data_IF_692298819876
#
_entry.id   IF_692298819876
#
_cell.length_a   1.000
_cell.length_b   1.000
_cell.length_c   1.000
_cell.angle_alpha   90.00
_cell.angle_beta   90.00
_cell.angle_gamma   90.00
#
_symmetry.space_group_name_H-M   'P 1'
#
loop_
_entity.id
_entity.type
_entity.pdbx_description
1 polymer ?
#
# COMPACT_ATOMS: atom_id res chain seq x y z
N UNK A 1 14.43 -9.48 -23.98
CA UNK A 1 13.92 -9.54 -22.72
C UNK A 1 12.69 -10.47 -22.80
N UNK A 2 12.79 -11.62 -21.93
CA UNK A 2 11.81 -12.60 -21.33
C UNK A 2 10.47 -12.01 -20.49
N UNK A 3 9.79 -11.32 -21.08
CA UNK A 3 8.74 -11.01 -19.91
C UNK A 3 7.81 -12.08 -19.34
N UNK A 4 8.31 -12.72 -17.77
CA UNK A 4 7.49 -13.86 -17.53
C UNK A 4 6.05 -13.17 -16.96
N UNK A 5 5.05 -13.39 -17.32
CA UNK A 5 3.88 -12.82 -16.49
C UNK A 5 3.17 -13.99 -15.45
N UNK A 6 3.84 -13.05 -13.95
CA UNK A 6 3.11 -13.39 -12.77
C UNK A 6 1.49 -13.52 -12.83
N UNK A 7 1.01 -14.59 -12.51
CA UNK A 7 -0.42 -14.95 -12.79
C UNK A 7 -1.17 -14.50 -11.09
N UNK A 8 -1.49 -13.40 -11.00
CA UNK A 8 -2.17 -13.25 -9.89
C UNK A 8 -3.35 -14.34 -9.90
N UNK A 9 -3.28 -14.54 -8.27
CA UNK A 9 -4.89 -15.44 -7.69
C UNK A 9 -6.17 -14.13 -8.14
N UNK A 10 -7.05 -14.44 -8.43
CA UNK A 10 -8.00 -13.74 -8.82
C UNK A 10 -8.92 -13.14 -7.37
N UNK A 11 -8.90 -14.34 -6.47
CA UNK A 11 -9.36 -13.46 -5.20
C UNK A 11 -8.48 -12.52 -4.16
N UNK A 12 -7.28 -12.31 -5.35
CA UNK A 12 -6.30 -10.86 -4.53
C UNK A 12 -6.37 -10.02 -5.05
N UNK A 13 -7.34 -9.73 -6.13
CA UNK A 13 -7.88 -8.63 -7.09
C UNK A 13 -9.08 -8.26 -6.55
N UNK A 14 -9.39 -7.22 -5.93
CA UNK A 14 -10.32 -6.86 -5.05
C UNK A 14 -11.21 -5.10 -6.08
N UNK A 15 -11.71 -6.01 -7.11
CA UNK A 15 -12.66 -5.22 -7.86
C UNK A 15 -12.52 -4.55 -9.31
N UNK A 16 -13.26 -4.05 -10.20
CA UNK A 16 -12.98 -2.86 -11.42
C UNK A 16 -12.85 -2.08 -10.43
N UNK A 17 -12.03 -0.87 -10.69
CA UNK A 17 -11.86 0.49 -10.04
C UNK A 17 -12.75 1.49 -10.21
N UNK A 18 -13.91 1.60 -9.76
CA UNK A 18 -15.30 1.92 -9.56
C UNK A 18 -15.16 2.98 -8.65
N UNK A 19 -14.58 2.70 -7.45
CA UNK A 19 -14.69 3.08 -5.86
C UNK A 19 -13.68 2.53 -4.61
N UNK A 20 -12.47 3.40 -5.22
CA UNK A 20 -11.28 2.62 -4.30
C UNK A 20 -11.35 2.64 -2.46
N UNK A 21 -11.89 3.73 -2.31
CA UNK A 21 -12.60 3.89 -0.82
C UNK A 21 -13.37 2.89 -0.24
N UNK A 22 -14.30 2.37 -1.31
CA UNK A 22 -15.04 0.66 -0.58
C UNK A 22 -14.57 -0.30 -0.87
N UNK A 23 -13.53 -0.53 -1.87
CA UNK A 23 -12.64 -1.72 -1.86
C UNK A 23 -11.76 -1.28 -0.48
N UNK A 24 -11.09 -0.27 -0.22
CA UNK A 24 -10.18 -0.37 1.37
C UNK A 24 -11.02 -0.38 1.89
N UNK A 25 -11.91 0.13 2.97
CA UNK A 25 -12.89 -0.32 3.45
C UNK A 25 -13.48 -1.69 3.90
N UNK A 26 -13.63 -2.48 2.98
CA UNK A 26 -13.75 -3.70 3.15
C UNK A 26 -12.78 -4.11 3.42
N UNK A 27 -11.49 -4.31 2.54
CA UNK A 27 -10.25 -4.85 2.78
C UNK A 27 -9.68 -4.59 4.40
N UNK A 28 -10.06 -3.30 4.82
CA UNK A 28 -9.08 -2.91 6.12
C UNK A 28 -10.64 -3.63 7.02
N UNK A 29 -11.85 -4.15 7.35
CA UNK A 29 -12.45 -4.55 7.48
C UNK A 29 -12.43 -6.35 7.79
N UNK A 30 -12.24 -6.95 6.96
CA UNK A 30 -11.49 -8.01 6.86
C UNK A 30 -10.10 -8.34 7.29
N UNK A 31 -9.10 -7.49 7.81
CA UNK A 31 -8.12 -7.49 8.13
C UNK A 31 -8.22 -7.54 9.65
N UNK A 32 -8.90 -6.24 9.89
CA UNK A 32 -9.12 -5.99 11.28
C UNK A 32 -9.94 -7.10 12.50
N UNK A 33 -11.05 -8.01 11.36
CA UNK A 33 -11.30 -8.92 11.87
C UNK A 33 -10.78 -9.89 12.04
N UNK A 34 -9.91 -10.36 11.34
CA UNK A 34 -8.65 -11.97 11.22
C UNK A 34 -7.85 -11.10 12.12
N UNK A 35 -7.78 -10.12 12.92
CA UNK A 35 -6.11 -9.58 13.40
C UNK A 35 -4.86 -9.67 12.94
N UNK A 36 -5.43 -9.34 11.30
CA UNK A 36 -4.20 -9.07 10.39
C UNK A 36 -3.81 -7.74 10.13
N UNK A 37 -2.58 -7.27 9.96
CA UNK A 37 -1.75 -5.60 9.87
C UNK A 37 -2.04 -5.95 8.14
N UNK A 38 -2.45 -4.44 7.84
CA UNK A 38 -2.72 -3.80 6.55
C UNK A 38 -1.97 -2.51 6.45
N UNK A 39 -1.23 -2.79 5.14
CA UNK A 39 -0.31 -1.56 5.26
C UNK A 39 -0.33 -1.36 3.06
N UNK A 40 -1.03 -0.09 3.16
CA UNK A 40 -1.55 0.46 1.66
C UNK A 40 0.22 0.73 1.20
N UNK A 41 0.26 0.62 -0.08
CA UNK A 41 1.28 1.09 -0.68
C UNK A 41 0.93 1.55 -2.23
N UNK A 42 1.49 3.18 -2.63
CA UNK A 42 0.69 3.48 -3.71
C UNK A 42 2.00 4.62 -4.12
N UNK A 43 1.73 4.81 -5.15
CA UNK A 43 2.71 5.73 -6.41
C UNK A 43 1.74 7.22 -6.08
N UNK A 44 0.79 6.88 -6.02
CA UNK A 44 -0.25 8.33 -6.58
C UNK A 44 -0.46 8.75 -5.06
N UNK A 45 -0.04 9.98 -4.84
CA UNK A 45 0.02 10.38 -3.68
C UNK A 45 -1.16 11.06 -2.77
N UNK A 46 -2.49 11.16 -3.62
CA UNK A 46 -3.59 11.31 -3.40
C UNK A 46 -4.34 9.91 -2.64
N UNK A 47 -4.27 8.72 -3.43
CA UNK A 47 -4.77 7.39 -2.82
C UNK A 47 -4.21 7.22 -1.73
N UNK A 48 -2.63 7.29 -1.40
CA UNK A 48 -1.99 6.99 0.16
C UNK A 48 -2.95 8.28 1.29
N UNK A 49 -2.82 9.50 0.61
CA UNK A 49 -4.01 10.14 1.56
C UNK A 49 -4.77 9.42 2.08
N UNK A 50 -5.97 9.01 1.03
CA UNK A 50 -7.10 8.48 0.98
C UNK A 50 -7.42 7.20 1.76
N UNK A 51 -6.55 6.24 2.11
CA UNK A 51 -5.98 5.32 2.69
C UNK A 51 -5.66 5.51 3.76
N UNK A 52 -4.88 6.88 4.24
CA UNK A 52 -4.37 7.13 5.40
C UNK A 52 -5.57 7.87 6.26
N UNK A 53 -6.56 8.39 5.54
CA UNK A 53 -7.95 8.87 6.20
C UNK A 53 -8.81 8.05 7.00
N UNK A 54 -8.91 7.03 6.57
CA UNK A 54 -9.33 5.38 6.87
C UNK A 54 -8.93 4.49 7.79
N UNK A 55 -7.68 5.48 8.33
CA UNK A 55 -6.91 4.75 9.37
C UNK A 55 -6.22 3.37 8.94
N UNK A 56 -6.01 3.30 7.47
CA UNK A 56 -4.57 2.38 7.09
C UNK A 56 -3.16 2.90 7.15
N UNK A 57 -2.13 2.53 7.75
CA UNK A 57 -1.00 2.11 7.91
C UNK A 57 -0.25 2.59 6.10
N UNK A 58 -0.06 3.49 6.04
CA UNK A 58 0.05 3.90 3.96
C UNK A 58 1.56 4.44 4.21
N UNK A 59 2.33 3.93 3.01
CA UNK A 59 3.51 4.59 2.20
C UNK A 59 3.33 4.87 1.02
N UNK A 60 3.92 5.64 0.91
CA UNK A 60 4.15 6.51 -0.59
C UNK A 60 5.63 5.97 -1.24
N UNK A 61 4.98 5.57 -2.35
CA UNK A 61 6.14 4.79 -3.30
C UNK A 61 6.71 5.89 -3.88
N UNK A 62 7.68 6.62 -3.78
CA UNK A 62 8.36 7.23 -4.17
C UNK A 62 9.52 6.98 -5.60
N UNK A 63 8.99 6.04 -6.32
CA UNK A 63 9.59 5.92 -7.62
C UNK A 63 8.44 6.27 -9.06
N UNK A 64 7.22 6.45 -8.49
CA UNK A 64 6.05 7.26 -9.09
C UNK A 64 6.38 8.28 -9.83
N UNK A 65 5.26 8.80 -10.56
CA UNK A 65 5.84 10.14 -10.44
C UNK A 65 5.10 11.57 -9.57
N UNK A 66 5.63 12.33 -9.40
CA UNK A 66 5.57 12.77 -8.32
C UNK A 66 6.03 14.83 -8.52
N UNK A 67 5.41 15.32 -8.08
CA UNK A 67 5.60 17.26 -8.21
C UNK A 67 6.33 17.76 -6.97
N UNK A 68 7.13 18.90 -6.71
CA UNK A 68 7.22 19.30 -5.89
C UNK A 68 6.19 20.05 -4.66
N UNK A 69 5.28 19.80 -4.82
CA UNK A 69 3.83 20.19 -4.19
C UNK A 69 3.14 18.85 -3.31
N UNK A 70 3.32 17.73 -3.90
CA UNK A 70 3.43 16.05 -4.12
C UNK A 70 4.28 16.36 -2.64
N UNK A 71 5.60 16.50 -2.92
CA UNK A 71 6.61 16.23 -1.41
C UNK A 71 6.24 17.09 -0.28
N UNK A 72 5.66 18.52 -0.57
CA UNK A 72 5.11 19.26 0.43
C UNK A 72 3.74 18.75 1.66
N UNK A 73 2.76 17.87 0.07
CA UNK A 73 1.90 17.75 1.13
C UNK A 73 2.15 16.10 1.91
N UNK A 74 2.91 15.50 1.49
CA UNK A 74 3.10 14.49 2.29
C UNK A 74 4.24 14.68 3.57
N UNK A 75 4.83 15.66 3.41
CA UNK A 75 5.71 16.10 4.90
C UNK A 75 4.52 16.78 5.64
N UNK A 76 3.57 17.63 5.28
CA UNK A 76 2.44 18.27 6.01
C UNK A 76 1.54 17.31 6.60
N UNK A 77 1.29 16.11 5.73
CA UNK A 77 0.60 14.99 6.61
C UNK A 77 1.29 13.79 6.93
N UNK A 78 2.74 13.97 7.64
CA UNK A 78 3.72 13.30 8.19
C UNK A 78 3.58 11.33 7.36
N UNK A 79 3.26 11.49 5.83
CA UNK A 79 3.07 10.63 5.14
C UNK A 79 4.72 9.94 4.47
N UNK A 80 5.46 8.92 4.93
CA UNK A 80 6.44 8.00 5.12
C UNK A 80 6.57 7.73 3.46
N UNK A 81 7.21 8.39 2.35
CA UNK A 81 8.20 8.51 1.41
C UNK A 81 8.60 6.74 1.28
N UNK A 82 8.98 5.93 0.50
CA UNK A 82 9.54 5.03 0.42
C UNK A 82 10.48 4.41 -0.74
N UNK A 83 11.19 4.04 -1.20
CA UNK A 83 12.01 3.41 -2.49
C UNK A 83 11.76 2.28 -2.28
N UNK A 84 12.12 1.47 -3.45
CA UNK A 84 12.01 0.12 -4.10
C UNK A 84 12.88 -0.89 -3.02
N UNK A 85 14.37 -0.27 -2.59
CA UNK A 85 14.71 -1.24 -1.42
C UNK A 85 14.32 -1.15 -0.07
N UNK A 86 13.58 0.09 0.19
CA UNK A 86 12.84 -0.38 1.19
C UNK A 86 11.56 -1.01 1.93
N UNK A 87 10.83 -0.93 0.40
CA UNK A 87 9.60 -1.70 0.37
C UNK A 87 10.15 -3.14 0.43
N UNK A 88 11.26 -3.75 -0.49
CA UNK A 88 11.75 -4.94 -0.18
C UNK A 88 12.53 -5.76 0.88
N UNK A 89 13.16 -4.45 1.86
CA UNK A 89 13.08 -4.85 3.29
C UNK A 89 12.32 -4.59 3.89
N UNK A 90 11.30 -4.35 3.64
CA UNK A 90 9.80 -4.15 4.44
C UNK A 90 9.20 -5.51 4.38
N UNK A 91 9.44 -5.91 3.25
CA UNK A 91 8.25 -7.09 2.72
C UNK A 91 8.75 -8.64 3.55
N UNK A 92 10.22 -8.63 3.63
CA UNK A 92 11.23 -9.44 4.11
C UNK A 92 10.95 -9.78 5.19
N UNK A 93 11.12 -8.50 6.28
CA UNK A 93 10.65 -8.38 7.79
C UNK A 93 9.60 -8.70 7.82
N UNK A 94 8.31 -8.69 7.29
CA UNK A 94 6.70 -8.85 7.53
C UNK A 94 6.79 -10.74 7.14
N UNK A 95 7.60 -11.29 6.40
CA UNK A 95 7.51 -12.56 6.14
C UNK A 95 8.22 -13.50 7.30
N UNK A 96 9.38 -12.57 7.89
CA UNK A 96 10.14 -13.57 9.07
C UNK A 96 9.22 -13.44 10.69
N UNK A 97 8.64 -12.21 10.58
CA UNK A 97 7.21 -12.41 11.76
C UNK A 97 6.68 -13.05 11.38
N UNK A 98 5.99 -13.37 10.33
CA UNK A 98 5.10 -14.48 10.84
C UNK A 98 5.07 -15.65 10.65
N UNK A 99 6.22 -16.21 10.48
CA UNK A 99 6.82 -17.46 10.71
C UNK A 99 7.60 -17.42 12.00
N UNK A 100 7.74 -16.87 13.09
CA UNK A 100 7.83 -16.58 14.18
C UNK A 100 7.21 -17.24 15.51
N UNK A 101 5.57 -17.66 14.62
CA UNK A 101 4.26 -17.71 15.62
C UNK A 101 4.45 -19.25 15.64
#
# INVERSE_FOLDING_TARGET
>A
MNTEFIAIEPKKVHGRMINKYTVLNSIKYDSDKNKKGLVFVDDNLNNVIDASKLGIQSLWAFWGFHTPDHVKDAEKLSIKAINNQELLNFIKLSKENEVRI
#
